data_IF_367554523401
#
_entry.id   IF_367554523401
#
_cell.length_a   1.000
_cell.length_b   1.000
_cell.length_c   1.000
_cell.angle_alpha   90.00
_cell.angle_beta   90.00
_cell.angle_gamma   90.00
#
_symmetry.space_group_name_H-M   'P 1'
#
loop_
_entity.id
_entity.type
_entity.pdbx_description
1 polymer ?
#
# COMPACT_ATOMS: atom_id res chain seq x y z
N UNK A 1 -48.40 17.66 -2.96
CA UNK A 1 -48.83 16.54 -3.22
C UNK A 1 -49.52 17.12 -4.72
N UNK A 2 -50.56 17.70 -4.84
CA UNK A 2 -50.99 18.56 -6.40
C UNK A 2 -49.90 18.61 -7.05
N UNK A 3 -48.93 19.51 -7.12
CA UNK A 3 -47.85 20.12 -7.92
C UNK A 3 -46.99 18.91 -7.93
N UNK A 4 -46.53 18.22 -7.33
CA UNK A 4 -46.26 16.66 -7.43
C UNK A 4 -47.21 15.78 -8.94
N UNK A 5 -48.03 15.49 -9.03
CA UNK A 5 -49.14 14.75 -9.34
C UNK A 5 -49.14 15.82 -10.96
N UNK A 6 -49.29 16.66 -11.15
CA UNK A 6 -48.75 18.03 -11.96
C UNK A 6 -47.88 17.53 -12.85
N UNK A 7 -47.07 17.51 -12.24
CA UNK A 7 -45.74 17.52 -12.83
C UNK A 7 -45.30 15.86 -13.33
N UNK A 8 -45.91 14.75 -12.59
CA UNK A 8 -45.65 13.50 -13.07
C UNK A 8 -46.60 13.46 -13.94
N UNK A 9 -47.39 13.87 -14.46
CA UNK A 9 -48.26 13.93 -15.08
C UNK A 9 -47.40 14.57 -16.89
N UNK A 10 -47.08 15.59 -16.63
CA UNK A 10 -46.89 16.94 -17.58
C UNK A 10 -45.26 16.09 -18.20
N UNK A 11 -44.24 15.89 -17.13
CA UNK A 11 -42.91 15.34 -17.09
C UNK A 11 -42.42 14.13 -17.21
N UNK A 12 -41.08 13.78 -16.54
CA UNK A 12 -40.58 12.58 -16.58
C UNK A 12 -39.88 12.93 -14.76
N UNK A 13 -39.28 14.51 -14.65
CA UNK A 13 -38.77 14.71 -13.43
C UNK A 13 -39.65 15.90 -12.60
N UNK A 14 -39.46 15.84 -11.38
CA UNK A 14 -40.19 16.52 -10.46
C UNK A 14 -39.57 17.72 -9.63
N UNK A 15 -39.87 18.88 -10.04
CA UNK A 15 -38.98 20.32 -10.10
C UNK A 15 -39.50 20.74 -8.36
N UNK A 16 -40.63 20.92 -8.48
CA UNK A 16 -41.31 21.57 -7.40
C UNK A 16 -40.56 21.42 -5.74
N UNK A 17 -39.78 20.37 -5.64
CA UNK A 17 -39.87 19.39 -4.42
C UNK A 17 -38.36 20.80 -3.77
N UNK A 18 -37.78 21.08 -5.03
CA UNK A 18 -36.44 22.06 -4.64
C UNK A 18 -36.47 22.98 -4.06
N UNK A 19 -37.89 23.43 -4.45
CA UNK A 19 -38.56 24.70 -3.43
C UNK A 19 -38.88 24.49 -2.45
N UNK A 20 -38.73 23.40 -1.64
CA UNK A 20 -39.34 22.92 -0.12
C UNK A 20 -38.14 22.66 0.63
N UNK A 21 -36.77 22.47 0.00
CA UNK A 21 -36.00 22.33 0.82
C UNK A 21 -35.67 22.98 2.10
N UNK A 22 -35.81 24.45 2.01
CA UNK A 22 -35.71 24.74 3.58
C UNK A 22 -37.40 24.26 4.56
N UNK A 23 -38.43 24.13 4.16
CA UNK A 23 -39.40 23.86 4.84
C UNK A 23 -39.33 22.42 4.97
N UNK A 24 -38.58 21.11 5.15
CA UNK A 24 -38.47 20.40 5.74
C UNK A 24 -39.22 19.44 6.90
N UNK A 25 -40.20 19.28 7.31
CA UNK A 25 -40.46 18.78 8.80
C UNK A 25 -41.13 16.89 8.29
N UNK A 26 -41.26 16.32 9.68
CA UNK A 26 -41.80 15.31 9.82
C UNK A 26 -43.10 15.05 8.95
N UNK A 27 -44.07 15.78 9.18
CA UNK A 27 -45.16 15.95 8.29
C UNK A 27 -45.01 15.73 6.68
N UNK A 28 -44.00 16.64 5.92
CA UNK A 28 -43.70 16.79 4.44
C UNK A 28 -43.35 15.61 4.38
N UNK A 29 -42.01 14.83 5.55
CA UNK A 29 -41.48 13.49 4.69
C UNK A 29 -42.48 12.65 5.07
N UNK A 30 -42.88 12.60 5.40
CA UNK A 30 -44.62 11.58 5.89
C UNK A 30 -45.41 11.44 4.55
N UNK A 31 -45.94 12.40 3.68
CA UNK A 31 -46.63 12.63 2.88
C UNK A 31 -45.82 13.12 1.98
N UNK A 32 -44.33 13.01 1.78
CA UNK A 32 -43.56 12.19 0.18
C UNK A 32 -43.40 10.74 0.52
N UNK A 33 -43.35 10.19 1.45
CA UNK A 33 -43.28 8.65 1.70
C UNK A 33 -44.56 7.95 1.44
N UNK A 34 -45.46 8.47 1.42
CA UNK A 34 -46.59 7.70 1.04
C UNK A 34 -47.15 8.51 -0.25
N UNK A 35 -46.70 9.24 -0.60
CA UNK A 35 -46.50 10.12 -2.54
C UNK A 35 -45.68 8.91 -3.16
N UNK A 36 -44.82 8.83 -2.51
CA UNK A 36 -43.55 7.76 -3.70
C UNK A 36 -44.47 6.45 -3.32
N UNK A 37 -44.87 6.30 -2.15
CA UNK A 37 -45.79 4.63 -2.86
C UNK A 37 -46.85 4.54 -3.39
N UNK A 38 -47.06 5.55 -4.21
CA UNK A 38 -48.39 5.71 -5.20
C UNK A 38 -48.13 5.01 -6.71
N UNK A 39 -48.75 3.81 -6.86
CA UNK A 39 -48.34 3.07 -7.82
C UNK A 39 -48.98 4.10 -9.11
N UNK A 40 -49.78 5.27 -9.51
CA UNK A 40 -49.82 6.34 -10.18
C UNK A 40 -48.76 7.04 -10.56
N UNK A 41 -47.83 6.93 -10.21
CA UNK A 41 -46.09 7.64 -10.21
C UNK A 41 -45.43 6.92 -11.38
N UNK A 42 -45.26 7.29 -12.02
CA UNK A 42 -44.10 7.38 -13.36
C UNK A 42 -42.75 7.09 -12.80
N UNK A 43 -42.33 5.79 -13.24
CA UNK A 43 -40.83 5.44 -12.29
C UNK A 43 -39.89 6.30 -11.85
N UNK A 44 -39.65 6.88 -13.16
CA UNK A 44 -38.26 8.24 -12.87
C UNK A 44 -39.29 9.15 -11.72
N UNK A 45 -40.28 9.59 -12.02
CA UNK A 45 -40.92 10.62 -10.86
C UNK A 45 -40.52 9.79 -9.20
N UNK A 46 -40.96 8.45 -9.19
CA UNK A 46 -40.80 7.72 -8.09
C UNK A 46 -39.48 7.66 -7.40
N UNK A 47 -38.27 7.66 -8.48
CA UNK A 47 -36.85 7.64 -8.44
C UNK A 47 -36.41 8.55 -7.43
N UNK A 48 -37.09 10.06 -8.19
CA UNK A 48 -36.90 11.64 -7.48
C UNK A 48 -37.71 11.20 -6.07
N UNK A 49 -38.19 11.29 -5.98
CA UNK A 49 -39.05 11.39 -4.66
C UNK A 49 -38.42 10.47 -3.74
N UNK A 50 -37.71 9.39 -4.09
CA UNK A 50 -37.03 8.40 -3.10
C UNK A 50 -35.16 9.10 -3.15
N UNK A 51 -35.22 9.62 -4.14
CA UNK A 51 -33.40 10.50 -3.95
C UNK A 51 -33.87 11.70 -2.89
N UNK A 52 -34.73 12.08 -2.85
CA UNK A 52 -34.48 13.28 -1.82
C UNK A 52 -34.97 12.91 -0.36
N UNK A 53 -35.91 11.56 -0.21
CA UNK A 53 -35.65 11.06 0.96
C UNK A 53 -34.71 10.43 1.65
N UNK A 54 -33.77 9.78 0.81
CA UNK A 54 -32.88 8.85 1.08
C UNK A 54 -31.59 10.34 1.45
N UNK A 55 -31.70 11.25 0.83
CA UNK A 55 -30.69 12.12 1.29
C UNK A 55 -30.86 13.54 2.66
N UNK A 56 -32.37 13.39 2.63
CA UNK A 56 -32.54 13.42 4.23
C UNK A 56 -32.72 12.47 5.41
N UNK A 57 -32.05 11.16 4.92
CA UNK A 57 -31.94 9.66 5.83
C UNK A 57 -32.73 9.30 6.09
N UNK A 58 -33.93 9.71 5.31
CA UNK A 58 -35.50 8.55 5.75
C UNK A 58 -35.00 7.30 5.61
N UNK A 59 -35.67 6.74 6.62
CA UNK A 59 -35.39 5.50 6.90
C UNK A 59 -36.14 4.88 6.46
N UNK A 60 -37.61 5.12 6.65
CA UNK A 60 -38.78 3.81 6.02
C UNK A 60 -38.88 4.17 4.31
N UNK A 61 -37.99 5.11 3.64
CA UNK A 61 -37.89 5.69 2.33
C UNK A 61 -37.11 4.51 1.69
N UNK A 62 -35.97 3.79 2.65
CA UNK A 62 -34.70 2.72 2.46
C UNK A 62 -35.29 1.54 2.23
N UNK A 63 -36.03 1.24 2.97
CA UNK A 63 -36.92 0.43 3.83
C UNK A 63 -37.43 -0.06 2.29
N UNK A 64 -38.48 0.90 2.19
CA UNK A 64 -39.52 0.79 0.55
C UNK A 64 -38.67 0.88 -0.24
N UNK A 65 -37.47 1.09 -1.06
CA UNK A 65 -36.73 1.22 -1.86
C UNK A 65 -36.57 -0.20 -2.27
N UNK A 66 -35.55 -0.82 -0.79
CA UNK A 66 -35.18 -2.01 -0.68
C UNK A 66 -36.02 -2.89 -0.96
N UNK A 67 -37.46 -2.83 -0.76
CA UNK A 67 -38.27 -3.72 -0.99
C UNK A 67 -38.86 -3.89 -2.66
N UNK A 68 -38.33 -2.67 -3.61
CA UNK A 68 -38.63 -2.82 -4.91
C UNK A 68 -37.78 -3.73 -5.42
N UNK A 69 -36.55 -3.87 -4.74
CA UNK A 69 -35.09 -4.25 -5.09
C UNK A 69 -35.51 -5.69 -5.15
N UNK A 70 -36.20 -6.24 -6.58
CA UNK A 70 -36.42 -7.69 -6.66
C UNK A 70 -35.64 -8.34 -8.11
N UNK A 71 -34.96 -9.70 -7.26
CA UNK A 71 -34.80 -10.57 -8.27
C UNK A 71 -35.06 -11.88 -8.66
N UNK A 72 -35.40 -12.38 -9.98
CA UNK A 72 -34.84 -11.88 -11.06
C UNK A 72 -35.67 -10.54 -11.49
N UNK A 73 -35.53 -9.74 -12.39
CA UNK A 73 -36.10 -8.43 -12.81
C UNK A 73 -37.67 -8.67 -13.53
N UNK A 74 -38.55 -8.03 -13.20
CA UNK A 74 -39.96 -8.29 -13.58
C UNK A 74 -39.97 -8.57 -15.15
N UNK A 75 -40.75 -8.86 -15.53
CA UNK A 75 -41.15 -8.82 -17.14
C UNK A 75 -41.52 -8.00 -17.50
N UNK A 76 -42.61 -7.24 -16.69
CA UNK A 76 -43.54 -6.15 -16.94
C UNK A 76 -42.77 -4.78 -17.12
N UNK A 77 -42.67 -3.84 -17.98
CA UNK A 77 -41.35 -2.66 -18.38
C UNK A 77 -41.74 -1.54 -16.85
N UNK A 78 -42.97 -1.20 -16.52
CA UNK A 78 -43.17 -0.12 -15.63
C UNK A 78 -42.31 -0.85 -14.43
N UNK A 79 -42.27 -2.52 -13.82
CA UNK A 79 -42.25 -2.75 -12.64
C UNK A 79 -40.91 -2.84 -12.80
N UNK A 80 -39.70 -3.17 -14.33
CA UNK A 80 -38.60 -3.66 -13.94
C UNK A 80 -38.22 -2.01 -14.21
N UNK A 81 -38.55 -1.21 -14.61
CA UNK A 81 -38.13 0.39 -14.95
C UNK A 81 -38.28 1.06 -12.90
N UNK A 82 -38.87 0.39 -12.14
CA UNK A 82 -39.33 1.19 -10.83
C UNK A 82 -38.07 0.49 -10.05
N UNK A 83 -37.57 -0.80 -10.57
CA UNK A 83 -36.63 -1.52 -9.41
C UNK A 83 -35.34 -1.18 -10.23
N UNK A 84 -35.34 -0.06 -11.54
CA UNK A 84 -33.82 0.44 -11.95
C UNK A 84 -33.59 1.71 -11.16
N UNK A 85 -35.19 2.44 -11.23
CA UNK A 85 -34.62 3.32 -10.25
C UNK A 85 -34.57 3.53 -8.83
N UNK A 86 -35.13 2.11 -8.28
CA UNK A 86 -34.74 2.60 -6.75
C UNK A 86 -33.20 1.72 -6.70
N UNK A 87 -32.89 0.87 -7.39
CA UNK A 87 -31.37 0.57 -7.16
C UNK A 87 -30.19 1.54 -7.67
N UNK A 88 -30.75 2.50 -8.55
CA UNK A 88 -29.67 3.78 -9.10
C UNK A 88 -30.01 4.65 -7.74
N UNK A 89 -30.91 4.96 -7.27
CA UNK A 89 -31.01 6.20 -6.46
C UNK A 89 -30.28 5.37 -4.44
N UNK A 90 -30.61 3.84 -4.42
CA UNK A 90 -29.54 3.36 -3.46
C UNK A 90 -27.99 3.28 -4.03
N UNK A 91 -27.64 3.10 -5.11
CA UNK A 91 -26.30 3.22 -5.54
C UNK A 91 -25.93 4.47 -4.92
N UNK A 92 -26.40 5.58 -5.40
CA UNK A 92 -26.20 7.00 -5.35
C UNK A 92 -26.20 7.11 -3.65
N UNK A 93 -27.04 7.15 -3.25
CA UNK A 93 -27.28 7.03 -1.36
C UNK A 93 -26.72 6.11 -1.03
N UNK A 94 -25.59 5.02 -1.32
CA UNK A 94 -25.32 4.07 -0.53
C UNK A 94 -24.69 3.91 0.90
N UNK A 95 -24.90 3.13 1.21
CA UNK A 95 -24.17 3.69 2.76
C UNK A 95 -23.79 1.80 2.97
N UNK A 96 -22.92 1.84 3.80
CA UNK A 96 -21.92 1.09 4.06
C UNK A 96 -23.04 -0.77 4.46
N UNK A 97 -23.65 -0.77 5.27
CA UNK A 97 -25.05 -1.82 5.79
C UNK A 97 -25.73 -2.09 4.86
N UNK A 98 -26.24 -0.99 3.76
CA UNK A 98 -27.18 -1.58 2.35
C UNK A 98 -26.50 -1.81 1.25
N UNK A 99 -25.34 -1.68 1.15
CA UNK A 99 -24.65 -2.14 -0.15
C UNK A 99 -24.43 -3.16 -0.16
N UNK A 100 -24.35 -4.29 0.34
CA UNK A 100 -24.25 -5.79 0.43
C UNK A 100 -25.34 -6.45 -0.32
N UNK A 101 -26.70 -5.91 -0.16
CA UNK A 101 -27.94 -6.59 -0.80
C UNK A 101 -27.99 -6.16 -2.27
N UNK A 102 -27.55 -4.68 -3.18
CA UNK A 102 -27.28 -4.72 -4.49
C UNK A 102 -26.21 -4.72 -4.77
N UNK A 103 -25.36 -5.33 -4.05
CA UNK A 103 -23.99 -5.58 -4.24
C UNK A 103 -24.40 -7.37 -5.11
N UNK A 104 -24.91 -7.90 -4.00
CA UNK A 104 -25.43 -9.07 -4.27
C UNK A 104 -26.34 -9.74 -6.11
N UNK A 105 -27.03 -8.33 -6.05
CA UNK A 105 -27.57 -8.61 -7.06
C UNK A 105 -26.93 -8.24 -8.36
N UNK A 106 -25.91 -7.45 -8.37
CA UNK A 106 -24.79 -6.72 -9.34
C UNK A 106 -24.27 -7.88 -9.56
N UNK A 107 -23.93 -9.08 -8.37
CA UNK A 107 -23.29 -9.93 -9.07
C UNK A 107 -23.57 -11.12 -9.98
N UNK A 108 -24.94 -11.46 -9.00
CA UNK A 108 -25.33 -12.34 -9.80
C UNK A 108 -26.12 -12.10 -11.42
N UNK A 109 -26.27 -11.00 -11.77
CA UNK A 109 -26.55 -10.29 -13.02
C UNK A 109 -26.30 -9.10 -13.16
N UNK A 110 -24.57 -9.24 -13.93
CA UNK A 110 -23.61 -8.03 -14.27
C UNK A 110 -24.43 -6.86 -15.67
N UNK A 111 -25.47 -7.64 -16.42
CA UNK A 111 -26.40 -7.20 -17.35
C UNK A 111 -27.04 -5.94 -16.46
N UNK A 112 -28.09 -6.02 -15.72
CA UNK A 112 -28.87 -5.56 -14.30
C UNK A 112 -27.80 -4.38 -14.08
N UNK A 113 -26.51 -5.15 -13.40
CA UNK A 113 -25.23 -4.13 -12.48
C UNK A 113 -25.21 -2.67 -13.83
N UNK A 114 -24.96 -3.07 -15.50
CA UNK A 114 -24.59 -2.29 -16.36
C UNK A 114 -25.58 -1.24 -16.41
N UNK A 115 -27.06 -1.62 -16.36
CA UNK A 115 -28.21 -0.69 -16.52
C UNK A 115 -28.14 0.29 -15.63
N UNK A 116 -27.87 0.17 -14.00
CA UNK A 116 -27.85 0.69 -12.87
C UNK A 116 -26.62 1.80 -12.87
N UNK A 117 -25.65 1.28 -13.07
CA UNK A 117 -24.25 2.57 -13.09
C UNK A 117 -24.48 3.30 -14.47
N UNK A 118 -25.19 2.47 -15.63
CA UNK A 118 -25.23 3.67 -16.89
C UNK A 118 -26.43 4.55 -16.32
N UNK A 119 -27.78 4.39 -15.82
CA UNK A 119 -28.38 5.47 -14.84
C UNK A 119 -27.33 6.56 -14.29
N UNK A 120 -26.78 5.60 -13.18
CA UNK A 120 -25.68 6.83 -12.49
C UNK A 120 -25.08 7.76 -13.37
N UNK A 121 -24.10 6.80 -14.40
CA UNK A 121 -23.66 8.10 -15.03
C UNK A 121 -24.25 8.70 -16.01
N UNK A 122 -24.74 8.99 -16.32
CA UNK A 122 -26.01 9.89 -16.86
C UNK A 122 -26.39 10.76 -15.43
N UNK A 123 -26.98 10.45 -14.50
CA UNK A 123 -26.84 11.43 -13.27
C UNK A 123 -25.58 12.62 -13.01
N UNK A 124 -24.78 11.85 -13.01
CA UNK A 124 -23.52 11.99 -12.87
C UNK A 124 -22.18 12.09 -13.17
N UNK A 125 -22.29 12.23 -14.02
CA UNK A 125 -21.13 12.54 -15.47
C UNK A 125 -19.97 13.17 -15.02
N UNK A 126 -19.58 13.64 -13.72
CA UNK A 126 -18.21 13.73 -13.77
C UNK A 126 -17.86 12.97 -12.36
N UNK A 127 -18.81 11.90 -12.25
CA UNK A 127 -18.45 11.21 -11.06
C UNK A 127 -19.17 11.40 -10.27
N UNK A 128 -18.75 10.37 -8.83
CA UNK A 128 -20.04 10.65 -7.84
C UNK A 128 -19.48 10.24 -6.28
N UNK A 129 -19.69 10.73 -5.19
CA UNK A 129 -19.53 10.15 -4.23
C UNK A 129 -20.02 9.48 -3.44
N UNK A 130 -19.08 8.22 -3.09
CA UNK A 130 -19.88 6.92 -2.47
C UNK A 130 -19.58 6.90 -0.90
N UNK A 131 -20.45 6.86 -0.12
CA UNK A 131 -20.19 6.40 0.99
C UNK A 131 -20.66 4.66 1.26
N UNK A 132 -19.15 3.98 0.77
CA UNK A 132 -18.70 2.84 0.95
C UNK A 132 -17.38 3.00 1.44
N UNK A 133 -17.07 1.39 2.26
CA UNK A 133 -15.72 1.31 2.86
C UNK A 133 -14.79 0.76 1.31
N UNK A 134 -13.20 0.87 2.21
CA UNK A 134 -12.27 1.06 1.02
C UNK A 134 -12.83 -0.34 0.38
N UNK A 135 -13.23 -1.71 1.33
CA UNK A 135 -13.08 -3.00 0.29
C UNK A 135 -14.25 -2.43 -0.63
N UNK A 136 -15.47 -2.28 -0.30
CA UNK A 136 -16.55 -1.68 -1.16
C UNK A 136 -16.45 -1.11 -2.22
N UNK A 137 -15.54 -0.33 -2.01
CA UNK A 137 -14.71 0.85 -3.36
C UNK A 137 -13.67 -0.11 -3.93
N UNK A 138 -12.98 -0.80 -3.60
CA UNK A 138 -12.19 -1.66 -4.27
C UNK A 138 -12.99 -2.69 -4.65
N UNK A 139 -13.92 -3.11 -4.14
CA UNK A 139 -14.79 -4.23 -5.35
C UNK A 139 -15.61 -3.47 -6.36
N UNK A 140 -16.43 -2.21 -5.75
CA UNK A 140 -17.16 -1.80 -7.24
C UNK A 140 -15.77 -1.33 -8.15
N UNK A 141 -14.74 -0.55 -7.84
CA UNK A 141 -14.05 -0.31 -9.44
C UNK A 141 -13.30 -1.75 -10.27
N UNK A 142 -13.17 -3.17 -9.60
CA UNK A 142 -12.44 -3.86 -10.06
C UNK A 142 -13.59 -4.51 -10.82
N UNK A 143 -14.62 -4.58 -10.87
CA UNK A 143 -16.14 -4.58 -11.61
C UNK A 143 -16.35 -4.01 -12.33
N UNK A 144 -15.95 -2.72 -12.63
CA UNK A 144 -16.47 -1.23 -13.20
C UNK A 144 -15.41 -1.51 -14.24
N UNK A 145 -14.13 -1.79 -13.98
CA UNK A 145 -13.25 -2.53 -15.13
C UNK A 145 -13.16 -3.21 -16.15
N UNK A 146 -13.61 -4.39 -15.11
CA UNK A 146 -14.22 -5.80 -16.11
C UNK A 146 -15.06 -5.39 -16.83
N UNK A 147 -16.13 -4.66 -16.62
CA UNK A 147 -17.27 -4.46 -17.35
C UNK A 147 -17.07 -3.27 -18.28
N UNK A 148 -16.71 -2.83 -18.26
CA UNK A 148 -15.94 -1.13 -19.04
C UNK A 148 -14.32 -1.65 -19.00
N UNK A 149 -13.67 -1.91 -20.17
CA UNK A 149 -12.28 -1.91 -20.21
C UNK A 149 -11.42 -0.50 -20.80
N UNK A 150 -10.80 -0.44 -20.17
CA UNK A 150 -9.55 0.65 -20.39
C UNK A 150 -9.90 1.12 -22.30
N UNK A 151 -9.54 -0.22 -22.83
CA UNK A 151 -9.18 -0.36 -24.11
C UNK A 151 -10.22 0.06 -24.77
N UNK A 152 -11.57 0.15 -24.50
CA UNK A 152 -13.09 0.84 -25.34
C UNK A 152 -13.36 1.89 -25.04
N UNK A 153 -12.01 2.88 -23.89
CA UNK A 153 -12.73 4.15 -23.75
C UNK A 153 -12.57 5.10 -25.07
N UNK A 154 -12.95 5.68 -25.48
CA UNK A 154 -12.89 6.47 -26.82
C UNK A 154 -11.73 7.89 -26.11
N UNK A 155 -10.78 7.74 -27.77
CA UNK A 155 -9.51 8.29 -27.71
C UNK A 155 -9.59 9.78 -28.48
N UNK A 156 -10.19 11.05 -27.67
CA UNK A 156 -10.44 12.41 -28.21
C UNK A 156 -9.17 13.59 -28.72
N UNK A 157 -8.09 12.96 -27.94
CA UNK A 157 -7.09 13.60 -28.21
C UNK A 157 -6.61 14.28 -29.17
N UNK A 158 -7.38 14.21 -30.13
CA UNK A 158 -6.77 14.48 -31.56
C UNK A 158 -8.40 15.48 -31.97
N UNK A 159 -9.31 15.33 -31.62
CA UNK A 159 -10.49 16.26 -32.47
C UNK A 159 -10.36 17.97 -31.31
N UNK A 160 -11.07 18.78 -32.72
CA UNK A 160 -10.81 20.34 -31.83
C UNK A 160 -12.25 20.63 -32.01
N UNK A 161 -13.17 19.65 -31.84
CA UNK A 161 -14.18 20.66 -31.82
C UNK A 161 -15.24 20.11 -29.87
N UNK A 162 -15.63 20.43 -29.83
CA UNK A 162 -17.10 20.33 -28.66
C UNK A 162 -17.58 18.96 -29.17
N UNK A 163 -17.19 17.82 -28.35
CA UNK A 163 -18.29 16.59 -28.47
C UNK A 163 -19.59 16.45 -27.30
N UNK A 164 -20.66 15.82 -27.60
CA UNK A 164 -21.41 15.48 -26.59
C UNK A 164 -20.90 13.89 -25.81
N UNK A 165 -20.73 14.42 -24.07
CA UNK A 165 -20.08 13.24 -23.74
C UNK A 165 -21.00 12.28 -23.96
N UNK A 166 -20.64 10.79 -24.18
CA UNK A 166 -21.56 9.42 -24.46
C UNK A 166 -21.36 9.10 -23.12
N UNK A 167 -22.35 7.51 -22.85
CA UNK A 167 -22.12 7.07 -22.11
C UNK A 167 -21.63 6.40 -21.43
N UNK A 168 -20.24 6.09 -22.39
CA UNK A 168 -18.93 5.28 -22.20
C UNK A 168 -18.43 6.08 -21.54
N UNK A 169 -18.03 7.49 -21.87
CA UNK A 169 -16.94 8.31 -21.14
C UNK A 169 -17.73 8.71 -19.64
N UNK A 170 -18.87 8.89 -19.63
CA UNK A 170 -19.85 9.42 -17.72
C UNK A 170 -19.37 8.21 -17.36
N UNK A 171 -19.08 6.45 -17.75
CA UNK A 171 -18.95 5.52 -16.84
C UNK A 171 -17.65 5.52 -16.74
N UNK A 172 -16.52 5.71 -17.93
CA UNK A 172 -15.28 5.81 -17.43
C UNK A 172 -14.67 7.03 -16.19
N UNK A 173 -15.85 8.57 -16.24
CA UNK A 173 -15.60 9.19 -15.38
C UNK A 173 -15.83 8.56 -13.56
N UNK A 174 -17.31 7.32 -13.75
CA UNK A 174 -17.38 7.28 -12.89
C UNK A 174 -16.28 6.15 -12.06
N UNK A 175 -15.68 5.42 -12.59
CA UNK A 175 -14.70 4.47 -12.52
C UNK A 175 -13.41 5.23 -11.93
N UNK A 176 -13.03 6.34 -12.86
CA UNK A 176 -12.38 6.86 -12.47
C UNK A 176 -12.25 7.60 -10.75
N UNK A 177 -13.59 8.53 -10.76
CA UNK A 177 -14.33 8.49 -9.24
C UNK A 177 -13.94 7.44 -8.36
N UNK A 178 -14.19 6.73 -8.39
CA UNK A 178 -13.97 5.52 -7.48
C UNK A 178 -13.00 5.48 -6.95
N UNK A 179 -11.90 5.22 -7.76
CA UNK A 179 -10.53 5.36 -7.53
C UNK A 179 -9.72 6.48 -6.80
N UNK A 180 -10.38 7.57 -7.37
CA UNK A 180 -9.91 8.49 -6.34
C UNK A 180 -10.67 8.04 -4.93
N UNK A 181 -11.26 8.30 -4.81
CA UNK A 181 -11.82 7.68 -3.62
C UNK A 181 -10.96 7.04 -2.59
N UNK A 182 -10.72 5.75 -2.97
CA UNK A 182 -9.93 5.17 -2.62
C UNK A 182 -8.71 5.29 -2.66
N UNK A 183 -8.28 6.05 -3.59
CA UNK A 183 -6.70 6.53 -3.14
C UNK A 183 -6.54 8.19 -2.02
N UNK A 184 -7.88 8.62 -2.05
CA UNK A 184 -7.80 10.05 -0.92
C UNK A 184 -8.29 9.82 0.30
N UNK A 185 -9.15 8.16 0.88
CA UNK A 185 -8.94 7.51 1.88
C UNK A 185 -8.02 8.10 3.01
N UNK A 186 -6.64 7.34 2.50
CA UNK A 186 -5.76 8.08 3.62
C UNK A 186 -5.78 6.77 4.62
N UNK A 187 -5.88 5.85 4.69
CA UNK A 187 -6.18 4.78 5.83
C UNK A 187 -4.90 4.02 5.19
N UNK A 188 -4.71 2.53 6.15
CA UNK A 188 -4.44 1.61 6.21
C UNK A 188 -5.05 1.06 5.12
N UNK A 189 -6.22 0.49 5.78
CA UNK A 189 -7.02 -0.21 4.91
C UNK A 189 -6.93 -0.02 3.22
N UNK A 190 -7.30 1.58 3.08
CA UNK A 190 -7.24 1.88 1.33
C UNK A 190 -5.72 1.29 0.40
N UNK A 191 -4.95 1.50 1.17
CA UNK A 191 -3.17 0.91 0.78
C UNK A 191 -3.53 -0.44 0.70
N UNK A 192 -4.05 -1.52 1.31
CA UNK A 192 -3.98 -2.74 1.50
C UNK A 192 -4.78 -3.20 0.45
N UNK A 193 -6.37 -2.49 0.10
CA UNK A 193 -7.07 -2.95 -0.88
C UNK A 193 -6.99 -1.90 -2.39
N UNK A 194 -5.73 -1.25 -2.38
CA UNK A 194 -4.87 -0.60 -3.64
C UNK A 194 -4.11 -1.78 -4.14
N UNK A 195 -3.33 -2.43 -3.12
CA UNK A 195 -2.71 -3.41 -3.24
C UNK A 195 -3.35 -4.81 -4.10
N UNK A 196 -4.79 -4.93 -3.25
CA UNK A 196 -5.43 -6.08 -3.73
C UNK A 196 -5.81 -5.81 -5.55
N UNK A 197 -6.22 -4.35 -5.96
CA UNK A 197 -6.49 -4.19 -6.56
C UNK A 197 -5.35 -4.35 -7.98
N UNK A 198 -4.22 -3.55 -7.72
CA UNK A 198 -2.78 -4.09 -8.78
C UNK A 198 -2.61 -5.40 -8.88
N UNK A 199 -2.61 -6.39 -8.11
CA UNK A 199 -2.89 -8.31 -7.60
C UNK A 199 -4.43 -8.49 -8.62
N UNK A 200 -5.20 -8.15 -9.02
CA UNK A 200 -6.39 -8.84 -9.88
C UNK A 200 -6.21 -7.74 -11.21
N UNK A 201 -5.65 -6.67 -11.42
CA UNK A 201 -5.49 -5.73 -12.10
C UNK A 201 -4.02 -5.79 -12.90
N UNK A 202 -3.35 -6.84 -13.38
CA UNK A 202 -1.52 -6.77 -13.24
C UNK A 202 -1.41 -5.53 -14.70
N UNK A 203 -2.20 -5.56 -15.01
CA UNK A 203 -2.05 -4.78 -16.70
C UNK A 203 -2.50 -3.51 -16.61
N UNK A 204 -2.93 -3.16 -15.94
CA UNK A 204 -3.24 -1.41 -15.33
C UNK A 204 -1.65 -1.51 -14.90
N UNK A 205 -0.64 -0.79 -15.24
CA UNK A 205 0.70 -0.64 -14.87
C UNK A 205 0.50 0.65 -13.66
N UNK A 206 -0.03 1.64 -14.55
CA UNK A 206 -0.37 3.29 -13.73
C UNK A 206 -0.69 3.22 -11.83
N UNK A 207 -1.27 1.55 -11.68
CA UNK A 207 -1.94 1.78 -10.26
C UNK A 207 -0.85 1.47 -9.46
N UNK A 208 0.75 1.17 -10.02
CA UNK A 208 1.26 1.04 -8.69
C UNK A 208 2.20 2.66 -8.19
N UNK A 209 1.67 3.49 -9.08
CA UNK A 209 1.96 5.08 -9.00
C UNK A 209 0.77 5.38 -8.06
N UNK A 210 -0.69 5.01 -8.07
CA UNK A 210 -1.82 5.31 -7.57
C UNK A 210 -1.38 5.34 -6.20
N UNK A 211 -0.81 3.89 -6.17
CA UNK A 211 -0.93 3.07 -4.47
C UNK A 211 0.63 3.92 -4.12
N UNK A 212 1.38 4.26 -4.20
CA UNK A 212 2.38 5.22 -3.86
C UNK A 212 1.87 6.05 -3.11
N UNK A 213 0.71 7.39 -4.19
CA UNK A 213 0.33 8.49 -4.16
C UNK A 213 -0.77 8.11 -2.52
N UNK A 214 -1.47 6.57 -2.77
CA UNK A 214 -2.44 6.48 -1.76
C UNK A 214 -1.45 6.47 0.15
N UNK A 215 -0.30 5.78 -0.03
CA UNK A 215 0.84 5.56 0.91
C UNK A 215 1.25 7.11 1.46
N UNK A 216 1.55 8.16 0.51
CA UNK A 216 2.03 9.29 0.90
C UNK A 216 0.26 10.42 1.70
N UNK A 217 -0.53 9.91 1.09
CA UNK A 217 -1.81 10.55 1.73
C UNK A 217 -1.67 9.77 3.26
N UNK A 218 -1.99 8.61 3.37
CA UNK A 218 -2.03 8.08 4.48
C UNK A 218 -1.01 8.26 5.67
N UNK A 219 0.08 8.15 5.16
CA UNK A 219 1.11 9.05 6.01
C UNK A 219 0.81 10.36 6.79
N UNK A 220 0.55 11.21 5.85
CA UNK A 220 -0.13 12.52 6.26
C UNK A 220 -1.13 12.38 7.32
N UNK A 221 -2.06 12.08 6.83
CA UNK A 221 -2.87 12.04 7.45
C UNK A 221 -3.12 11.34 8.78
N UNK A 222 -2.19 10.16 8.86
CA UNK A 222 -2.24 9.42 9.97
C UNK A 222 -0.90 10.11 11.05
N UNK A 223 -0.07 10.49 10.55
CA UNK A 223 1.09 10.94 11.36
C UNK A 223 0.24 12.06 12.20
N UNK A 224 1.32 11.67 13.71
CA UNK A 224 1.13 12.04 14.89
C UNK A 224 2.91 12.51 15.39
N UNK A 225 2.49 13.93 15.77
CA UNK A 225 3.52 14.32 16.58
C UNK A 225 3.92 13.88 17.58
N UNK A 226 5.66 13.36 18.06
CA UNK A 226 6.20 13.82 18.79
C UNK A 226 5.71 14.35 20.64
N UNK A 227 5.37 14.12 20.87
CA UNK A 227 4.93 15.00 22.51
C UNK A 227 6.35 15.87 23.10
N UNK A 228 6.21 16.80 23.42
CA UNK A 228 8.33 17.43 23.50
C UNK A 228 8.48 16.55 24.60
N UNK A 229 7.98 15.94 25.51
CA UNK A 229 8.91 14.71 26.51
C UNK A 229 9.22 14.01 25.62
N UNK A 230 8.85 13.67 24.93
CA UNK A 230 9.34 12.50 24.17
C UNK A 230 10.66 12.81 22.91
N UNK A 231 10.40 14.13 22.53
CA UNK A 231 11.69 14.91 21.91
C UNK A 231 12.56 15.32 23.26
N UNK A 232 12.54 15.56 24.28
CA UNK A 232 13.74 15.50 25.63
C UNK A 232 14.13 14.29 25.86
N UNK A 233 13.58 13.23 25.90
CA UNK A 233 14.37 11.94 25.97
C UNK A 233 15.19 11.92 24.99
N UNK A 234 14.93 12.01 23.96
CA UNK A 234 15.53 12.02 22.39
C UNK A 234 16.97 12.81 22.67
N UNK A 235 17.21 14.17 23.43
CA UNK A 235 17.62 14.69 23.65
C UNK A 235 18.62 14.08 24.32
N UNK A 236 18.09 13.61 25.70
CA UNK A 236 18.70 13.44 27.11
C UNK A 236 19.70 12.00 26.90
N UNK A 237 19.20 11.23 25.87
CA UNK A 237 19.85 9.89 25.72
C UNK A 237 20.65 9.91 23.77
N UNK A 238 22.02 10.09 24.02
CA UNK A 238 22.42 10.03 22.91
C UNK A 238 22.94 9.55 22.18
N UNK A 239 22.57 7.66 22.74
CA UNK A 239 21.83 6.63 22.13
C UNK A 239 20.16 6.32 22.12
N UNK A 240 19.82 6.95 22.32
CA UNK A 240 18.33 6.72 21.46
C UNK A 240 18.04 7.60 20.51
N UNK A 241 18.92 7.34 19.56
CA UNK A 241 18.63 8.05 17.94
C UNK A 241 17.02 7.77 17.90
N UNK A 242 15.82 8.70 17.52
CA UNK A 242 14.63 8.44 16.98
C UNK A 242 15.33 7.84 15.37
N UNK A 243 14.47 6.91 15.20
CA UNK A 243 14.13 6.36 13.67
C UNK A 243 12.90 6.43 13.26
N UNK A 244 12.58 7.38 12.50
CA UNK A 244 11.62 7.97 11.96
C UNK A 244 11.63 7.70 10.25
N UNK A 245 12.76 7.20 9.97
CA UNK A 245 13.30 7.36 8.46
C UNK A 245 13.98 6.15 8.08
N UNK A 246 14.42 5.29 7.28
CA UNK A 246 15.35 4.02 6.76
C UNK A 246 17.13 4.95 6.59
N UNK A 247 17.22 6.29 6.64
CA UNK A 247 18.28 6.80 6.20
C UNK A 247 18.83 7.05 8.20
N UNK A 248 18.20 7.20 8.69
CA UNK A 248 18.23 7.08 10.22
C UNK A 248 18.29 5.37 10.69
N UNK A 249 17.45 4.34 10.11
CA UNK A 249 17.99 3.29 10.43
C UNK A 249 19.21 3.02 10.25
N UNK A 250 19.46 3.03 8.48
CA UNK A 250 20.89 3.01 8.38
C UNK A 250 22.28 3.64 9.48
N UNK A 251 21.95 4.93 9.82
CA UNK A 251 23.13 5.55 10.41
C UNK A 251 22.79 4.75 11.76
N UNK A 252 21.77 4.14 12.60
CA UNK A 252 21.97 3.16 13.92
C UNK A 252 22.56 2.08 13.39
N UNK A 253 22.56 1.13 12.29
CA UNK A 253 22.93 0.42 12.12
C UNK A 253 24.56 0.37 12.09
N UNK A 254 24.81 1.48 11.02
CA UNK A 254 26.22 1.84 10.93
C UNK A 254 27.46 2.08 12.44
N UNK A 255 26.58 3.35 12.92
CA UNK A 255 26.78 3.28 14.46
C UNK A 255 26.90 1.79 15.30
N UNK A 256 26.11 0.73 15.11
CA UNK A 256 25.59 -0.73 16.00
C UNK A 256 27.47 -1.15 15.24
N UNK A 257 27.06 -1.54 14.20
CA UNK A 257 28.13 -2.22 13.68
C UNK A 257 29.71 -1.49 14.10
N UNK A 258 30.01 0.12 14.36
CA UNK A 258 31.31 0.36 14.47
C UNK A 258 31.10 0.05 15.95
N UNK A 259 30.28 0.00 17.19
CA UNK A 259 30.37 -0.62 18.28
C UNK A 259 30.51 -2.04 18.19
N UNK A 260 30.00 -3.04 16.84
CA UNK A 260 30.75 -4.21 16.99
C UNK A 260 32.31 -4.56 16.83
N UNK A 261 32.74 -3.24 15.43
CA UNK A 261 34.63 -3.46 15.77
C UNK A 261 34.95 -3.13 16.54
N UNK A 262 34.71 -2.42 17.43
CA UNK A 262 35.46 -2.01 18.62
C UNK A 262 35.37 -3.09 19.55
N UNK A 263 34.63 -3.92 19.82
CA UNK A 263 34.35 -5.54 20.09
C UNK A 263 35.08 -6.54 19.89
N UNK A 264 35.07 -6.64 18.48
CA UNK A 264 36.16 -7.57 18.09
C UNK A 264 37.38 -7.27 18.08
N UNK A 265 37.75 -5.91 17.99
CA UNK A 265 39.02 -5.65 17.82
C UNK A 265 39.95 -4.74 19.39
N UNK A 266 39.00 -4.92 20.57
CA UNK A 266 39.11 -4.09 21.75
C UNK A 266 40.27 -5.07 22.96
N UNK A 267 40.61 -4.90 23.89
CA UNK A 267 41.31 -5.35 24.78
C UNK A 267 41.40 -6.66 24.65
N UNK A 268 39.69 -7.00 25.38
CA UNK A 268 39.28 -8.70 25.05
C UNK A 268 38.88 -9.03 23.81
N UNK A 269 39.65 -9.02 22.59
CA UNK A 269 39.01 -9.12 21.37
C UNK A 269 38.19 -10.31 20.84
N UNK A 270 36.91 -10.06 20.53
CA UNK A 270 35.60 -11.17 20.51
C UNK A 270 36.28 -11.55 18.52
N UNK A 271 37.25 -11.50 18.43
CA UNK A 271 37.06 -11.20 16.60
C UNK A 271 37.96 -12.74 16.88
N UNK A 272 38.18 -13.64 17.62
CA UNK A 272 38.52 -14.95 17.47
C UNK A 272 37.23 -16.11 17.44
N UNK A 273 36.16 -15.35 17.83
CA UNK A 273 34.88 -15.84 17.51
C UNK A 273 34.74 -15.89 16.40
N UNK A 274 35.14 -15.40 15.12
CA UNK A 274 34.95 -15.43 13.83
C UNK A 274 36.06 -16.39 13.00
N UNK A 275 36.71 -16.71 13.82
CA UNK A 275 37.76 -17.98 13.48
C UNK A 275 37.90 -19.34 13.88
N UNK A 276 37.99 -20.15 12.98
CA UNK A 276 38.69 -21.51 13.42
C UNK A 276 39.63 -22.25 13.43
N UNK A 277 40.33 -22.73 14.51
CA UNK A 277 41.65 -22.86 14.81
C UNK A 277 41.98 -24.53 13.90
N UNK A 278 42.48 -24.03 13.03
CA UNK A 278 43.27 -25.22 12.47
C UNK A 278 44.59 -26.05 12.61
N UNK A 279 45.58 -25.18 13.09
CA UNK A 279 47.19 -25.40 13.90
C UNK A 279 47.71 -24.46 14.78
N UNK A 280 48.78 -24.60 15.56
CA UNK A 280 49.14 -23.64 16.33
C UNK A 280 49.48 -22.02 15.06
N UNK A 281 48.72 -21.26 15.57
CA UNK A 281 49.38 -20.15 14.89
C UNK A 281 48.68 -19.95 13.12
N UNK A 282 47.59 -21.10 12.97
CA UNK A 282 47.20 -20.94 11.74
C UNK A 282 45.13 -20.96 11.44
N UNK A 283 44.59 -20.32 11.52
CA UNK A 283 43.21 -20.39 11.37
C UNK A 283 42.39 -19.83 10.27
N UNK A 284 41.28 -20.22 10.17
CA UNK A 284 40.22 -20.11 9.13
C UNK A 284 38.84 -19.01 9.08
N UNK A 285 38.28 -18.69 8.70
CA UNK A 285 37.33 -17.70 9.02
C UNK A 285 36.25 -18.51 8.73
N UNK A 286 34.76 -17.97 9.42
CA UNK A 286 33.95 -18.88 9.22
C UNK A 286 33.59 -18.52 7.64
N UNK A 287 32.19 -19.24 7.64
CA UNK A 287 31.99 -19.06 6.46
C UNK A 287 30.80 -17.66 6.80
N UNK A 288 30.00 -17.35 5.43
CA UNK A 288 29.76 -16.19 5.47
C UNK A 288 28.18 -16.04 5.77
N UNK A 289 27.57 -17.44 6.16
CA UNK A 289 26.31 -17.61 6.68
C UNK A 289 26.46 -16.98 8.35
N UNK A 290 27.67 -18.09 8.90
CA UNK A 290 27.75 -17.85 10.26
C UNK A 290 28.70 -16.82 10.83
N UNK A 291 29.50 -16.31 10.09
CA UNK A 291 29.70 -14.48 10.22
C UNK A 291 28.19 -13.41 10.18
N UNK A 292 27.44 -13.82 9.03
CA UNK A 292 25.79 -13.26 9.17
C UNK A 292 25.22 -13.12 10.44
N UNK A 293 25.26 -14.89 10.98
CA UNK A 293 24.78 -15.12 11.96
C UNK A 293 25.28 -14.09 13.20
N UNK A 294 26.90 -14.12 13.50
CA UNK A 294 27.28 -13.43 14.60
C UNK A 294 26.79 -12.24 14.32
N UNK A 295 26.91 -11.55 13.03
CA UNK A 295 26.23 -9.95 13.50
C UNK A 295 24.86 -9.80 13.56
N UNK A 296 23.68 -10.75 13.21
CA UNK A 296 22.46 -10.89 13.58
C UNK A 296 22.26 -10.74 15.14
N UNK A 297 23.26 -11.49 15.73
CA UNK A 297 23.03 -11.49 17.20
C UNK A 297 23.75 -10.24 18.01
N UNK A 298 24.91 -10.13 17.40
CA UNK A 298 25.23 -8.82 17.59
C UNK A 298 23.87 -7.61 17.76
N UNK A 299 23.78 -7.55 16.49
CA UNK A 299 22.42 -5.96 16.57
C UNK A 299 21.34 -6.34 17.08
N UNK A 300 20.62 -7.85 17.35
CA UNK A 300 19.55 -7.77 18.18
C UNK A 300 19.86 -7.58 19.47
N UNK A 301 21.45 -7.61 20.27
CA UNK A 301 21.14 -7.30 21.27
C UNK A 301 21.59 -6.23 21.70
N UNK A 302 22.33 -5.47 20.67
CA UNK A 302 22.86 -3.79 20.55
C UNK A 302 21.01 -3.03 20.43
N UNK A 303 20.31 -3.71 19.94
CA UNK A 303 19.47 -2.55 19.65
C UNK A 303 18.13 -3.27 19.83
N UNK A 304 17.81 -4.29 20.59
CA UNK A 304 16.76 -4.44 21.05
C UNK A 304 15.62 -3.94 21.98
N UNK A 305 16.95 -3.40 22.91
CA UNK A 305 16.36 -1.84 24.21
C UNK A 305 15.94 -1.04 23.00
N UNK A 306 16.05 -0.70 21.64
CA UNK A 306 15.91 0.60 21.04
C UNK A 306 14.42 0.49 20.20
N UNK A 307 13.92 -0.82 20.41
CA UNK A 307 12.71 -1.28 19.63
C UNK A 307 12.98 -1.80 18.35
N UNK A 308 14.00 -1.99 17.90
CA UNK A 308 14.21 -2.48 16.67
C UNK A 308 14.81 -3.91 16.26
N UNK A 309 13.99 -4.54 15.30
CA UNK A 309 13.75 -6.05 15.43
C UNK A 309 14.62 -6.41 14.26
N UNK A 310 15.86 -7.44 14.62
CA UNK A 310 16.78 -8.16 13.90
C UNK A 310 16.13 -9.55 13.50
N UNK A 311 15.62 -9.60 12.06
CA UNK A 311 15.17 -11.02 11.45
C UNK A 311 16.36 -11.34 10.39
N UNK A 312 16.55 -12.61 10.61
CA UNK A 312 16.76 -13.71 8.98
C UNK A 312 16.02 -13.65 8.40
N UNK A 313 15.99 -13.88 7.26
CA UNK A 313 14.97 -14.64 6.22
C UNK A 313 13.97 -15.51 6.59
N UNK A 314 13.44 -16.09 7.36
CA UNK A 314 12.38 -16.53 6.97
C UNK A 314 11.21 -16.59 5.99
N UNK A 315 10.87 -17.34 5.05
CA UNK A 315 10.21 -17.54 4.09
C UNK A 315 9.38 -16.69 4.07
N UNK A 316 9.47 -15.71 3.89
CA UNK A 316 8.21 -14.87 3.58
C UNK A 316 7.76 -14.74 2.32
N UNK A 317 8.42 -15.64 1.19
CA UNK A 317 8.04 -15.74 -0.44
C UNK A 317 7.87 -17.30 -0.68
N UNK A 318 6.93 -17.96 -0.46
CA UNK A 318 6.61 -18.82 -0.91
C UNK A 318 6.29 -18.58 -2.86
N UNK A 319 6.74 -18.24 -2.93
CA UNK A 319 6.61 -18.69 -4.67
C UNK A 319 7.88 -18.51 -5.59
N UNK A 320 7.88 -19.77 -6.71
CA UNK A 320 8.94 -19.84 -7.41
C UNK A 320 10.32 -19.59 -7.38
N UNK A 321 11.22 -20.76 -7.44
CA UNK A 321 12.19 -20.90 -8.29
C UNK A 321 13.31 -20.72 -7.18
N UNK A 322 13.54 -20.09 -5.95
CA UNK A 322 15.18 -19.99 -5.43
C UNK A 322 16.04 -21.43 -5.81
N UNK A 323 17.51 -21.31 -6.01
CA UNK A 323 18.01 -22.57 -5.62
C UNK A 323 18.49 -22.51 -4.21
N UNK A 324 18.27 -23.41 -3.11
CA UNK A 324 18.60 -23.68 -2.00
C UNK A 324 20.28 -23.65 -1.99
N UNK A 325 20.61 -22.07 -1.47
CA UNK A 325 21.67 -21.73 -1.35
C UNK A 325 22.59 -20.50 -0.86
N UNK A 326 21.81 -19.30 -1.06
CA UNK A 326 22.44 -17.94 -0.74
C UNK A 326 21.47 -17.68 0.61
N UNK A 327 22.06 -18.19 1.92
CA UNK A 327 20.74 -17.48 3.03
C UNK A 327 21.91 -16.45 3.92
N UNK A 328 22.33 -15.35 3.06
CA UNK A 328 23.46 -14.27 3.71
C UNK A 328 22.81 -13.13 4.62
N UNK A 329 21.17 -13.07 4.10
CA UNK A 329 20.91 -11.47 4.19
C UNK A 329 20.16 -11.56 5.40
N UNK A 330 20.40 -9.94 6.48
CA UNK A 330 19.99 -9.39 7.16
C UNK A 330 18.39 -8.63 6.41
N UNK A 331 17.39 -9.01 7.42
CA UNK A 331 15.97 -7.79 7.47
C UNK A 331 16.07 -7.17 8.94
N UNK A 332 16.08 -5.89 8.87
CA UNK A 332 16.25 -5.05 9.68
C UNK A 332 15.16 -4.48 9.97
N UNK A 333 14.22 -4.34 10.57
CA UNK A 333 13.03 -3.47 10.86
C UNK A 333 12.96 -2.97 11.95
N UNK A 334 12.69 -1.32 11.79
CA UNK A 334 12.29 -0.66 13.27
C UNK A 334 11.04 -0.64 13.67
N UNK A 335 10.29 -1.25 14.38
CA UNK A 335 9.21 -1.23 14.66
C UNK A 335 8.99 -0.07 15.93
N UNK A 336 8.30 1.02 15.80
CA UNK A 336 7.85 1.96 16.27
C UNK A 336 6.58 1.52 16.83
N UNK A 337 6.40 1.33 18.32
CA UNK A 337 5.37 0.82 18.74
C UNK A 337 4.82 2.38 19.63
N UNK A 338 3.51 2.83 19.25
CA UNK A 338 2.69 3.24 19.89
C UNK A 338 2.30 3.21 21.58
N UNK A 339 1.73 4.04 22.34
CA UNK A 339 1.16 4.19 23.42
C UNK A 339 0.22 2.84 23.10
N UNK A 340 -0.53 3.18 22.06
CA UNK A 340 -2.06 2.44 21.52
C UNK A 340 -1.72 1.37 20.83
N UNK A 341 -1.08 0.50 20.60
CA UNK A 341 -0.88 -0.91 20.12
C UNK A 341 -1.08 -1.36 18.95
N UNK A 342 -1.10 -0.46 18.38
CA UNK A 342 -1.23 -0.34 16.77
C UNK A 342 0.03 -0.63 16.49
N UNK A 343 0.69 -1.47 15.72
CA UNK A 343 2.35 -1.64 15.25
C UNK A 343 2.01 -0.63 13.83
N UNK A 344 2.77 0.49 13.66
CA UNK A 344 3.39 1.06 12.35
C UNK A 344 3.55 0.23 11.35
N UNK A 345 3.77 0.58 9.91
CA UNK A 345 4.92 -0.38 9.03
C UNK A 345 5.96 -0.10 9.49
N UNK A 346 6.84 -1.21 9.57
CA UNK A 346 8.42 -1.38 9.81
C UNK A 346 9.04 -0.40 8.51
N UNK A 347 10.28 0.13 9.20
CA UNK A 347 11.05 0.84 8.11
C UNK A 347 11.90 -0.42 8.13
N UNK A 348 12.17 -1.14 7.08
CA UNK A 348 12.89 -1.98 6.93
C UNK A 348 14.08 -1.55 6.13
N UNK A 349 15.31 -2.22 6.72
CA UNK A 349 16.75 -2.11 5.88
C UNK A 349 17.31 -3.58 5.64
N UNK A 350 17.66 -3.60 4.47
CA UNK A 350 18.41 -4.91 3.86
C UNK A 350 19.79 -4.81 4.23
N UNK A 351 20.44 -5.92 4.46
CA UNK A 351 21.62 -6.16 4.96
C UNK A 351 22.33 -6.82 4.11
N UNK A 352 23.14 -6.81 3.11
CA UNK A 352 23.62 -7.66 2.34
C UNK A 352 25.10 -7.65 2.60
N UNK A 353 25.08 -9.17 3.19
CA UNK A 353 26.80 -10.19 3.82
C UNK A 353 27.49 -10.28 2.57
N UNK A 354 29.13 -10.26 2.57
CA UNK A 354 29.99 -10.95 2.27
C UNK A 354 31.05 -11.09 2.88
N UNK A 355 31.82 -12.03 2.83
CA UNK A 355 33.66 -12.11 2.93
C UNK A 355 34.38 -11.86 1.87
N UNK A 356 35.49 -11.01 2.38
CA UNK A 356 36.02 -10.17 1.63
C UNK A 356 36.97 -10.90 0.22
N UNK A 357 36.48 -12.68 0.63
CA UNK A 357 37.45 -13.37 -0.39
C UNK A 357 35.75 -14.11 -1.57
N UNK A 358 34.71 -13.25 -1.65
CA UNK A 358 33.92 -13.80 -2.06
C UNK A 358 34.24 -13.86 -3.56
N UNK A 359 33.67 -14.01 -4.85
CA UNK A 359 33.83 -13.87 -5.96
C UNK A 359 33.02 -12.49 -6.36
N UNK A 360 32.10 -12.48 -5.77
CA UNK A 360 31.22 -11.26 -6.58
C UNK A 360 31.51 -10.29 -5.65
N UNK A 361 32.27 -10.03 -4.90
CA UNK A 361 32.40 -9.05 -3.90
C UNK A 361 32.53 -7.55 -4.45
N UNK A 362 32.41 -7.51 -5.23
CA UNK A 362 33.03 -6.48 -6.44
C UNK A 362 31.35 -6.06 -7.33
N UNK A 363 30.57 -6.75 -7.25
CA UNK A 363 29.78 -6.84 -7.79
C UNK A 363 27.81 -7.11 -7.28
N UNK A 364 28.16 -7.35 -6.05
CA UNK A 364 26.96 -8.04 -5.23
C UNK A 364 26.52 -6.73 -5.10
N UNK A 365 26.89 -6.02 -4.43
CA UNK A 365 25.92 -4.75 -4.00
C UNK A 365 25.24 -4.25 -4.92
N UNK A 366 25.24 -4.33 -6.39
CA UNK A 366 24.72 -4.12 -7.77
C UNK A 366 23.39 -5.19 -7.76
N UNK A 367 24.30 -6.62 -8.29
CA UNK A 367 23.26 -7.58 -8.57
C UNK A 367 22.35 -8.09 -7.99
N UNK A 368 22.83 -8.04 -5.97
CA UNK A 368 22.05 -8.87 -5.31
C UNK A 368 21.34 -7.77 -4.69
N UNK A 369 22.21 -6.50 -3.57
CA UNK A 369 21.53 -5.83 -2.66
C UNK A 369 20.12 -5.13 -3.55
N UNK A 370 20.97 -4.26 -5.05
CA UNK A 370 19.81 -3.33 -5.56
C UNK A 370 19.43 -3.92 -6.60
N UNK A 371 19.45 -4.75 -7.41
CA UNK A 371 18.75 -5.30 -8.33
C UNK A 371 17.77 -6.30 -7.98
N UNK A 372 17.93 -7.50 -6.75
CA UNK A 372 17.21 -8.34 -6.09
C UNK A 372 15.75 -7.62 -5.10
N UNK A 373 16.47 -6.51 -4.57
CA UNK A 373 15.61 -6.01 -3.21
C UNK A 373 15.15 -4.30 -3.55
N UNK A 374 16.20 -3.73 -4.01
CA UNK A 374 15.60 -1.96 -4.36
C UNK A 374 14.89 -1.93 -5.40
N UNK A 375 15.12 -2.54 -6.73
CA UNK A 375 14.85 -2.10 -8.10
C UNK A 375 13.50 -1.89 -8.25
N UNK A 376 12.54 -2.56 -7.07
CA UNK A 376 10.75 -2.59 -7.38
C UNK A 376 10.08 -1.91 -6.76
N UNK A 377 10.87 -0.90 -5.93
CA UNK A 377 11.27 0.04 -4.79
C UNK A 377 9.60 -0.43 -4.02
N UNK A 378 10.43 -1.84 -3.35
CA UNK A 378 9.53 -3.10 -2.15
C UNK A 378 10.12 -2.60 -1.09
N UNK A 379 11.33 -2.28 -0.95
CA UNK A 379 12.32 -1.82 -0.22
C UNK A 379 13.06 -0.63 -0.61
N UNK A 380 13.64 0.62 0.23
CA UNK A 380 14.39 1.61 -0.34
C UNK A 380 15.45 1.91 0.32
N UNK A 381 15.68 1.10 1.25
CA UNK A 381 17.19 1.33 1.78
C UNK A 381 17.84 -0.02 2.13
N UNK A 382 19.09 -0.05 1.70
CA UNK A 382 20.52 -1.28 1.64
C UNK A 382 21.46 -1.26 2.08
N UNK A 383 21.95 -1.75 3.17
CA UNK A 383 23.28 -1.94 3.90
C UNK A 383 23.97 -2.99 3.38
N UNK A 384 25.42 -2.99 2.40
CA UNK A 384 26.12 -3.98 1.69
C UNK A 384 27.24 -4.14 2.84
N UNK A 385 27.60 -5.05 3.61
CA UNK A 385 28.63 -5.51 4.79
C UNK A 385 29.27 -6.36 4.40
N UNK A 386 30.76 -5.86 4.42
CA UNK A 386 31.79 -6.87 4.03
C UNK A 386 32.62 -7.01 5.37
N UNK A 387 32.67 -8.55 5.45
CA UNK A 387 33.84 -9.28 6.49
C UNK A 387 35.17 -9.39 6.30
N UNK A 388 36.15 -8.27 6.48
CA UNK A 388 37.27 -8.32 6.57
C UNK A 388 38.30 -9.58 7.49
N UNK A 389 38.73 -10.14 6.64
CA UNK A 389 39.65 -11.74 7.16
C UNK A 389 40.95 -11.28 6.91
N UNK A 390 41.50 -10.07 6.10
CA UNK A 390 43.04 -10.34 5.32
C UNK A 390 43.60 -10.39 6.24
N UNK A 391 44.63 -11.30 6.90
CA UNK A 391 45.82 -11.32 8.04
C UNK A 391 46.79 -12.40 7.80
N UNK A 392 47.59 -12.48 8.17
CA UNK A 392 48.94 -13.16 8.69
C UNK A 392 48.87 -14.45 8.86
N UNK A 393 48.10 -14.47 10.14
CA UNK A 393 47.05 -15.57 10.72
C UNK A 393 46.48 -16.24 10.01
N UNK A 394 45.74 -16.10 8.76
CA UNK A 394 45.05 -16.59 7.81
C UNK A 394 45.91 -18.19 7.32
N UNK A 395 45.99 -18.78 7.06
CA UNK A 395 46.21 -19.97 6.83
C UNK A 395 46.42 -20.65 5.42
N UNK A 396 47.52 -20.11 4.74
CA UNK A 396 47.58 -20.11 3.04
C UNK A 396 46.89 -21.40 1.96
N UNK A 397 46.99 -22.29 3.05
CA UNK A 397 46.31 -22.82 2.46
C UNK A 397 44.74 -23.39 2.41
N UNK A 398 44.61 -22.36 2.55
CA UNK A 398 43.35 -22.28 2.66
C UNK A 398 42.95 -21.21 1.13
N UNK A 399 41.69 -21.83 0.39
CA UNK A 399 41.46 -21.38 -1.06
C UNK A 399 40.75 -19.76 -1.08
N UNK A 400 39.92 -19.43 0.06
CA UNK A 400 39.39 -18.24 0.32
C UNK A 400 40.25 -17.01 0.47
N UNK A 401 41.86 -17.49 1.36
CA UNK A 401 42.95 -16.60 0.92
C UNK A 401 43.29 -15.57 -0.01
N UNK A 402 43.82 -17.12 -1.08
CA UNK A 402 44.30 -16.34 -2.37
C UNK A 402 43.13 -15.79 -3.21
N UNK A 403 41.43 -15.92 -2.79
CA UNK A 403 40.60 -15.27 -3.76
C UNK A 403 39.98 -14.40 -2.85
N UNK A 404 40.76 -13.58 -1.95
CA UNK A 404 40.78 -12.52 -1.27
C UNK A 404 41.13 -11.05 -1.48
N UNK A 405 40.33 -9.93 -2.12
CA UNK A 405 41.01 -8.98 -2.17
C UNK A 405 42.20 -8.42 -1.42
N UNK A 406 43.08 -8.09 -2.48
CA UNK A 406 44.93 -7.63 -2.51
C UNK A 406 44.73 -6.50 -2.17
N UNK A 407 43.92 -5.62 -1.42
CA UNK A 407 43.73 -3.96 -1.41
C UNK A 407 44.23 -4.05 0.40
N UNK A 408 44.50 -2.92 0.61
CA UNK A 408 44.22 -2.23 2.04
C UNK A 408 42.78 -2.24 2.56
N UNK A 409 42.66 -2.51 3.63
CA UNK A 409 40.97 -2.33 4.52
C UNK A 409 40.46 -0.69 4.13
N UNK A 410 41.65 0.35 4.33
CA UNK A 410 41.20 1.44 3.96
C UNK A 410 40.92 1.69 2.43
N UNK A 411 41.09 0.94 1.71
CA UNK A 411 41.41 1.18 0.48
C UNK A 411 39.79 0.59 -0.23
N UNK A 412 39.33 -0.62 0.43
CA UNK A 412 37.89 -1.57 0.07
C UNK A 412 37.36 -0.51 0.84
N UNK A 413 37.37 -0.14 1.91
CA UNK A 413 36.42 1.59 2.61
C UNK A 413 36.07 2.28 1.95
N UNK A 414 36.78 2.91 1.27
CA UNK A 414 36.80 3.80 0.05
C UNK A 414 36.04 3.49 -1.22
N UNK A 415 36.79 2.21 -1.66
CA UNK A 415 36.20 1.36 -2.56
C UNK A 415 34.57 1.11 -2.65
N UNK A 416 34.36 0.82 -2.00
CA UNK A 416 32.46 0.62 -2.07
C UNK A 416 31.78 1.58 -1.41
N UNK A 417 32.06 2.53 -0.57
CA UNK A 417 31.43 3.36 -0.33
C UNK A 417 31.32 4.92 -1.72
N UNK A 418 32.39 4.17 -2.33
CA UNK A 418 32.32 5.11 -3.53
C UNK A 418 31.16 4.73 -4.39
N UNK A 419 30.98 3.16 -4.60
CA UNK A 419 30.38 2.24 -4.81
C UNK A 419 28.52 2.31 -4.75
N UNK A 420 28.67 2.76 -3.21
CA UNK A 420 27.33 2.50 -2.92
C UNK A 420 26.59 4.03 -3.33
N UNK A 421 27.47 5.02 -3.22
CA UNK A 421 26.90 6.74 -3.63
C UNK A 421 26.80 6.51 -4.82
N UNK A 422 27.00 5.76 -5.72
CA UNK A 422 26.93 5.75 -7.23
C UNK A 422 25.93 4.82 -7.33
N UNK A 423 25.91 4.13 -6.40
CA UNK A 423 23.90 2.85 -6.55
C UNK A 423 22.34 3.50 -5.72
N UNK A 424 23.49 4.72 -5.17
CA UNK A 424 21.89 5.52 -4.69
C UNK A 424 21.18 6.58 -5.87
N UNK A 425 20.15 6.22 -5.79
CA UNK A 425 19.28 7.26 -6.80
C UNK A 425 17.85 7.44 -6.54
N UNK A 426 17.66 8.54 -7.27
CA UNK A 426 16.25 8.73 -6.47
C UNK A 426 14.86 7.56 -6.35
N UNK A 427 14.86 7.34 -5.11
CA UNK A 427 14.20 6.41 -5.17
C UNK A 427 14.60 5.01 -4.10
N UNK A 428 15.93 4.90 -3.83
CA UNK A 428 16.77 3.76 -3.01
C UNK A 428 17.81 4.58 -2.69
N UNK A 429 18.23 4.21 -0.97
CA UNK A 429 19.32 4.59 -0.75
C UNK A 429 20.51 3.51 -0.43
N UNK A 430 21.48 3.25 -0.65
CA UNK A 430 22.80 2.86 -0.45
C UNK A 430 23.72 3.14 0.46
N UNK A 431 24.04 2.26 1.51
CA UNK A 431 25.55 2.02 2.41
C UNK A 431 26.43 1.13 1.89
N UNK A 432 28.02 1.59 2.34
CA UNK A 432 28.45 0.10 2.62
C UNK A 432 29.57 0.54 3.68
N UNK A 433 29.67 -0.57 4.64
CA UNK A 433 30.59 -1.01 5.21
C UNK A 433 31.43 -2.05 5.35
N UNK A 434 32.62 -1.64 5.72
CA UNK A 434 33.73 -3.14 5.79
C UNK A 434 33.80 -2.87 7.21
N UNK A 435 33.56 -4.13 7.97
CA UNK A 435 34.07 -4.67 9.53
C UNK A 435 35.67 -5.18 9.27
N UNK A 436 36.22 -4.54 10.02
CA UNK A 436 37.98 -5.57 10.43
C UNK A 436 37.40 -6.61 11.52
N UNK A 437 37.06 -7.83 10.66
CA UNK A 437 37.67 -9.26 11.23
C UNK A 437 38.63 -9.71 11.43
N UNK A 438 39.74 -8.63 10.91
CA UNK A 438 40.99 -9.31 11.08
C UNK A 438 41.77 -10.02 12.81
N UNK A 439 42.59 -11.05 12.91
CA UNK A 439 43.17 -11.04 13.57
C UNK A 439 44.73 -10.61 14.20
N UNK A 440 44.89 -10.19 15.09
CA UNK A 440 46.13 -9.18 15.16
C UNK A 440 46.93 -10.14 15.64
#
# INVERSE_FOLDING_TARGET
>A
MKLIDKENHDHDYIFVIDKFKHCWDDRFELALLEKTKDKLLKPKCMGELLDVLLKHESNEAREFANSLIAFPLPSAEDERERVLQAAKVIVVNSQPSSWSLIWSIIQKDSSFGRLVFELVGNQYSHGIQLNLTEKQLADLYIWLVHQYPFAEDPDYSNEVFAHCETTRERLRNLRNSVLVQLKQRGTLQACAELQRVIQELPTITWLKKTLLEAQKNMRRKTWQPLKPEEIIQLVLDQDKHLVQDGNQLLNVLLESLKRLELELQGETPAVRDLWDKISNNYFKPIDENAFSDYVKRFLDKDLKSRGIIVNREVELRRGYGGEPGERTDIHVDAVLKRPNSETYDPITVIIEVKGCWHSEVNTAMATQLVERYLKDNIFSYGLYLIGWFNCNQWDDKNSRKKKALKISIDEARKQFDEQAERLTISGNVVRAYVLNASLR
#
